data_IF_343817504681
#
_entry.id   IF_343817504681
#
_cell.length_a   1.000
_cell.length_b   1.000
_cell.length_c   1.000
_cell.angle_alpha   90.00
_cell.angle_beta   90.00
_cell.angle_gamma   90.00
#
_symmetry.space_group_name_H-M   'P 1'
#
loop_
_entity.id
_entity.type
_entity.pdbx_description
1 polymer ?
#
# COMPACT_ATOMS: atom_id res chain seq x y z
N UNK A 1 -25.88 -38.55 -50.32
CA UNK A 1 -26.21 -37.83 -49.02
C UNK A 1 -24.86 -38.79 -48.02
N UNK A 2 -24.33 -38.17 -47.36
CA UNK A 2 -23.26 -38.72 -47.10
C UNK A 2 -22.68 -38.02 -45.53
N UNK A 3 -22.84 -39.16 -44.08
CA UNK A 3 -23.23 -38.66 -43.07
C UNK A 3 -22.00 -38.07 -42.51
N UNK A 4 -22.38 -37.18 -41.76
CA UNK A 4 -21.23 -36.39 -40.65
C UNK A 4 -20.27 -37.63 -39.90
N UNK A 5 -18.59 -37.79 -40.05
CA UNK A 5 -17.72 -38.70 -39.49
C UNK A 5 -18.54 -38.06 -37.73
N UNK A 6 -19.17 -38.31 -36.94
CA UNK A 6 -18.57 -37.87 -35.37
C UNK A 6 -17.14 -38.64 -35.26
N UNK A 7 -16.22 -37.77 -34.97
CA UNK A 7 -15.13 -38.39 -34.33
C UNK A 7 -15.46 -38.48 -32.56
N UNK A 8 -14.84 -40.13 -32.33
CA UNK A 8 -14.67 -40.48 -31.02
C UNK A 8 -13.67 -39.74 -30.54
N UNK A 9 -13.98 -38.65 -29.72
CA UNK A 9 -13.34 -37.94 -29.21
C UNK A 9 -13.19 -37.40 -27.35
N UNK A 10 -14.62 -37.90 -27.41
CA UNK A 10 -15.38 -37.15 -25.93
C UNK A 10 -15.61 -38.43 -24.86
N UNK A 11 -14.91 -39.66 -24.98
CA UNK A 11 -15.23 -40.49 -23.63
C UNK A 11 -14.38 -40.89 -22.95
N UNK A 12 -13.40 -40.39 -23.24
CA UNK A 12 -12.14 -41.09 -21.69
C UNK A 12 -11.71 -39.74 -21.99
N UNK A 13 -11.65 -38.63 -21.57
CA UNK A 13 -10.78 -37.37 -20.75
C UNK A 13 -10.19 -38.29 -19.29
N UNK A 14 -8.31 -38.32 -19.77
CA UNK A 14 -8.33 -39.26 -18.56
C UNK A 14 -8.53 -38.43 -17.18
N UNK A 15 -8.44 -38.85 -15.85
CA UNK A 15 -8.79 -37.63 -14.43
C UNK A 15 -7.44 -37.20 -14.52
N UNK A 16 -6.51 -37.02 -15.23
CA UNK A 16 -4.98 -36.41 -14.78
C UNK A 16 -5.66 -35.29 -16.41
N UNK A 17 -6.06 -35.41 -17.32
CA UNK A 17 -6.45 -34.15 -18.16
C UNK A 17 -7.44 -33.40 -17.28
N UNK A 18 -8.14 -34.32 -16.93
CA UNK A 18 -8.93 -33.37 -15.95
C UNK A 18 -8.79 -32.33 -14.99
N UNK A 19 -8.13 -33.00 -14.13
CA UNK A 19 -6.92 -32.44 -13.06
C UNK A 19 -5.82 -31.33 -13.79
N UNK A 20 -5.28 -31.61 -15.04
CA UNK A 20 -4.42 -30.77 -15.42
C UNK A 20 -5.31 -28.96 -16.34
N UNK A 21 -6.51 -29.63 -16.53
CA UNK A 21 -7.22 -28.64 -17.28
C UNK A 21 -7.87 -27.88 -15.89
N UNK A 22 -8.00 -28.53 -15.00
CA UNK A 22 -8.95 -27.47 -13.87
C UNK A 22 -7.66 -26.62 -13.18
N UNK A 23 -6.29 -27.23 -13.53
CA UNK A 23 -5.41 -26.35 -12.46
C UNK A 23 -5.04 -25.52 -13.86
N UNK A 24 -4.95 -25.69 -15.13
CA UNK A 24 -4.84 -24.65 -15.68
C UNK A 24 -5.81 -23.10 -15.85
N UNK A 25 -7.36 -23.58 -15.70
CA UNK A 25 -8.10 -22.79 -15.55
C UNK A 25 -8.16 -22.04 -13.87
N UNK A 26 -7.50 -22.43 -13.10
CA UNK A 26 -7.68 -21.61 -12.21
C UNK A 26 -6.35 -20.66 -11.82
N UNK A 27 -5.19 -21.00 -12.83
CA UNK A 27 -4.02 -20.44 -12.81
C UNK A 27 -4.49 -19.09 -13.33
N UNK A 28 -5.29 -19.58 -14.54
CA UNK A 28 -5.69 -18.17 -15.73
C UNK A 28 -6.75 -17.34 -14.08
N UNK A 29 -7.52 -17.83 -13.75
CA UNK A 29 -8.35 -16.91 -12.55
C UNK A 29 -7.50 -15.87 -11.56
N UNK A 30 -6.36 -16.94 -11.08
CA UNK A 30 -5.44 -16.07 -9.96
C UNK A 30 -4.90 -15.05 -10.75
N UNK A 31 -3.98 -15.27 -12.14
CA UNK A 31 -3.82 -13.82 -13.13
C UNK A 31 -4.03 -13.26 -13.09
N UNK A 32 -5.79 -13.47 -13.48
CA UNK A 32 -6.75 -12.10 -13.62
C UNK A 32 -7.11 -11.45 -12.64
N UNK A 33 -7.00 -12.13 -10.95
CA UNK A 33 -7.07 -11.53 -10.26
C UNK A 33 -5.92 -10.59 -9.95
N UNK A 34 -4.88 -10.93 -10.17
CA UNK A 34 -3.57 -10.39 -9.80
C UNK A 34 -3.63 -9.16 -10.83
N UNK A 35 -4.00 -9.28 -12.09
CA UNK A 35 -4.06 -8.40 -12.95
C UNK A 35 -5.21 -7.06 -12.31
N UNK A 36 -6.13 -7.46 -11.73
CA UNK A 36 -7.52 -6.43 -11.56
C UNK A 36 -6.71 -6.15 -10.21
N UNK A 37 -6.08 -6.86 -9.32
CA UNK A 37 -5.52 -5.92 -7.89
C UNK A 37 -4.61 -5.36 -8.20
N UNK A 38 -3.43 -5.62 -9.44
CA UNK A 38 -2.63 -4.58 -10.12
C UNK A 38 -3.31 -2.94 -10.23
N UNK A 39 -4.37 -2.87 -11.31
CA UNK A 39 -5.60 -2.06 -11.95
C UNK A 39 -5.51 -1.33 -10.45
N UNK A 40 -5.98 -2.35 -9.65
CA UNK A 40 -7.08 -1.24 -8.40
C UNK A 40 -5.55 -0.46 -7.60
N UNK A 41 -4.53 -1.00 -7.42
CA UNK A 41 -3.83 -0.44 -6.84
C UNK A 41 -3.06 0.88 -7.15
N UNK A 42 -3.19 0.51 -8.76
CA UNK A 42 -2.49 1.85 -9.55
C UNK A 42 -3.43 2.58 -9.21
N UNK A 43 -4.77 2.52 -9.39
CA UNK A 43 -5.79 3.50 -9.54
C UNK A 43 -5.80 4.08 -7.63
N UNK A 44 -5.98 3.15 -7.16
CA UNK A 44 -5.38 4.06 -5.54
C UNK A 44 -4.10 4.65 -5.08
N UNK A 45 -3.23 4.31 -6.12
CA UNK A 45 -1.97 5.09 -5.79
C UNK A 45 -1.90 6.05 -6.71
N UNK A 46 -2.52 6.34 -7.74
CA UNK A 46 -2.99 7.59 -8.17
C UNK A 46 -3.65 8.31 -7.68
N UNK A 47 -4.55 8.02 -7.11
CA UNK A 47 -5.38 8.60 -6.59
C UNK A 47 -5.04 9.36 -4.91
N UNK A 48 -4.04 8.77 -4.45
CA UNK A 48 -3.49 8.80 -3.15
C UNK A 48 -2.31 9.61 -3.74
N UNK A 49 -1.65 9.46 -4.46
CA UNK A 49 -0.95 10.74 -5.17
C UNK A 49 -1.37 11.67 -5.33
N UNK A 50 -2.61 12.17 -6.13
CA UNK A 50 -3.06 12.94 -6.63
C UNK A 50 -3.35 13.90 -5.55
N UNK A 51 -4.19 13.38 -4.34
CA UNK A 51 -5.18 14.03 -3.47
C UNK A 51 -3.88 14.05 -2.17
N UNK A 52 -2.63 13.54 -1.83
CA UNK A 52 -1.84 14.06 -0.80
C UNK A 52 -0.64 15.01 -1.76
N UNK A 53 -0.47 15.25 -3.18
CA UNK A 53 0.05 16.41 -3.83
C UNK A 53 -0.79 17.47 -3.56
N UNK A 54 -2.04 17.82 -3.85
CA UNK A 54 -2.98 18.51 -4.00
C UNK A 54 -2.86 18.92 -2.68
N UNK A 55 -2.78 18.12 -1.74
CA UNK A 55 -3.19 18.85 -0.14
C UNK A 55 -1.46 19.22 0.12
N UNK A 56 -0.90 18.94 -0.41
CA UNK A 56 0.98 19.43 -0.12
C UNK A 56 0.70 20.68 -0.59
N UNK A 57 0.31 20.97 -1.89
CA UNK A 57 0.46 22.75 -2.42
C UNK A 57 -0.74 23.28 -1.61
N UNK A 58 -1.85 22.45 -1.45
CA UNK A 58 -2.77 23.73 -1.02
C UNK A 58 -2.19 24.24 0.84
N UNK A 59 -1.28 23.26 1.19
CA UNK A 59 -0.65 23.55 2.46
C UNK A 59 0.43 24.49 2.38
N UNK A 60 1.22 24.66 1.18
CA UNK A 60 2.18 25.30 0.80
C UNK A 60 1.55 27.24 0.46
N UNK A 61 0.38 26.75 -0.04
CA UNK A 61 -0.17 28.23 -0.78
C UNK A 61 -0.98 28.54 0.52
N UNK A 62 -1.49 28.19 1.71
CA UNK A 62 -1.98 28.72 2.71
C UNK A 62 -0.69 29.40 3.55
N UNK A 63 0.63 28.14 4.00
CA UNK A 63 1.56 29.18 4.52
C UNK A 63 2.12 30.47 3.67
N UNK A 64 2.47 30.12 2.69
CA UNK A 64 2.62 31.59 1.66
C UNK A 64 1.58 32.59 1.78
N UNK A 65 0.80 32.25 2.14
CA UNK A 65 -0.54 33.81 2.61
C UNK A 65 -0.91 34.29 3.62
N UNK A 66 0.09 33.40 4.49
CA UNK A 66 -0.39 33.91 6.02
C UNK A 66 0.50 35.30 6.13
N UNK A 67 1.49 36.00 5.17
CA UNK A 67 1.68 37.39 5.74
C UNK A 67 0.60 38.06 5.32
N UNK A 68 0.18 37.97 3.83
CA UNK A 68 -0.84 38.33 3.03
C UNK A 68 -2.35 38.73 4.01
N UNK A 69 -2.31 37.76 4.62
CA UNK A 69 -3.33 37.29 5.44
C UNK A 69 -3.50 38.17 7.02
N UNK A 70 -2.31 38.25 7.13
CA UNK A 70 -1.92 38.90 8.44
C UNK A 70 -1.88 40.20 8.53
N UNK A 71 -1.59 40.99 6.92
CA UNK A 71 -1.78 42.51 6.37
C UNK A 71 -3.15 42.79 6.63
N UNK A 72 -3.75 41.86 5.91
CA UNK A 72 -5.13 42.20 5.67
C UNK A 72 -6.46 42.35 7.24
N UNK A 73 -5.74 41.19 7.79
CA UNK A 73 -6.50 41.42 9.10
C UNK A 73 -6.10 42.59 10.25
N UNK A 74 -4.94 43.02 10.06
CA UNK A 74 -4.32 44.06 10.69
C UNK A 74 -4.59 45.86 10.54
N UNK A 75 -5.18 45.89 8.82
CA UNK A 75 -5.93 46.81 8.42
C UNK A 75 -7.36 46.66 8.63
N UNK A 76 -7.82 45.59 7.92
CA UNK A 76 -8.99 45.59 8.69
C UNK A 76 -10.02 45.82 10.15
N UNK A 77 -8.46 45.58 10.86
CA UNK A 77 -8.81 46.00 12.43
C UNK A 77 -8.78 47.51 12.40
N UNK A 78 -7.69 47.78 12.14
CA UNK A 78 -7.52 49.31 12.04
C UNK A 78 -8.60 50.25 11.35
N UNK A 79 -9.23 49.98 11.02
CA UNK A 79 -10.53 50.80 10.14
C UNK A 79 -11.20 51.13 10.96
N UNK A 80 -12.02 49.84 11.85
CA UNK A 80 -12.43 49.85 13.00
C UNK A 80 -12.03 50.44 14.24
N UNK A 81 -11.14 50.33 14.70
CA UNK A 81 -10.69 51.30 16.02
C UNK A 81 -9.82 51.62 16.25
N UNK A 82 -9.06 52.77 14.89
CA UNK A 82 -8.14 53.68 14.39
C UNK A 82 -6.90 53.48 15.36
N UNK A 83 -7.08 52.22 16.34
CA UNK A 83 -5.12 51.81 17.04
C UNK A 83 -4.63 51.57 16.11
N UNK A 84 -3.12 51.76 17.15
CA UNK A 84 -2.06 51.56 16.79
C UNK A 84 -1.72 50.56 15.72
N UNK A 85 -0.54 50.59 14.41
CA UNK A 85 -0.86 49.71 13.92
C UNK A 85 -0.29 48.34 14.23
N UNK A 86 0.94 48.82 15.25
CA UNK A 86 1.72 47.92 16.11
C UNK A 86 1.30 46.68 16.87
N UNK A 87 -0.42 47.11 17.80
CA UNK A 87 -1.67 46.45 18.17
C UNK A 87 -2.38 45.18 17.25
N UNK A 88 -2.78 46.16 16.03
CA UNK A 88 -3.34 45.41 15.02
C UNK A 88 -2.50 44.05 14.68
N UNK A 89 -1.36 44.53 14.29
CA UNK A 89 -0.26 43.37 13.97
C UNK A 89 -0.38 42.15 14.77
N UNK A 90 0.15 42.66 15.87
CA UNK A 90 -0.14 41.84 17.11
C UNK A 90 -1.52 41.14 17.08
N UNK A 91 -2.62 41.65 17.69
CA UNK A 91 -3.96 40.99 17.35
C UNK A 91 -3.82 40.25 16.34
N UNK A 92 -3.77 40.19 14.78
CA UNK A 92 -3.92 39.77 13.56
C UNK A 92 -3.00 37.94 14.01
N UNK A 93 -1.65 38.60 14.38
CA UNK A 93 -0.76 37.77 14.85
C UNK A 93 -1.45 36.84 15.76
N UNK A 94 -1.81 36.73 17.16
CA UNK A 94 -2.78 36.37 17.75
C UNK A 94 -3.78 35.08 17.37
N UNK A 95 -4.39 35.77 16.70
CA UNK A 95 -5.82 35.30 15.43
C UNK A 95 -5.21 34.57 14.80
N UNK A 96 -4.29 34.46 13.77
CA UNK A 96 -3.20 33.61 13.25
C UNK A 96 -3.22 32.76 13.51
N UNK A 97 -2.34 32.64 15.32
CA UNK A 97 -1.60 31.07 16.28
C UNK A 97 -2.67 30.64 16.98
N UNK A 98 -4.25 31.16 17.02
CA UNK A 98 -5.52 31.07 17.56
C UNK A 98 -5.73 29.26 16.73
N UNK A 99 -5.63 29.78 15.26
CA UNK A 99 -6.53 29.46 14.09
C UNK A 99 -5.46 27.88 13.83
N UNK A 100 -4.19 28.58 13.80
CA UNK A 100 -3.11 27.58 14.00
C UNK A 100 -3.52 26.71 14.54
N UNK A 101 -3.24 26.59 16.19
CA UNK A 101 -3.64 25.80 17.04
C UNK A 101 -5.03 25.00 17.20
N UNK A 102 -6.29 25.54 16.64
CA UNK A 102 -7.28 24.93 16.27
C UNK A 102 -7.03 23.72 14.95
N UNK A 103 -6.29 24.23 14.52
CA UNK A 103 -6.55 23.51 13.26
C UNK A 103 -5.11 22.47 13.05
N UNK A 104 -4.02 22.31 14.38
CA UNK A 104 -3.11 21.55 14.74
C UNK A 104 -4.27 20.56 15.87
N UNK A 105 -5.11 20.85 16.56
CA UNK A 105 -5.82 19.84 17.51
C UNK A 105 -6.71 18.82 16.86
N UNK A 106 -7.39 19.79 15.63
CA UNK A 106 -8.39 18.74 14.87
C UNK A 106 -7.52 17.71 13.63
N UNK A 107 -6.14 18.18 13.71
CA UNK A 107 -5.46 17.22 12.82
C UNK A 107 -4.71 16.38 13.72
N UNK A 108 -4.99 16.76 14.76
CA UNK A 108 -4.07 15.19 16.01
C UNK A 108 -5.57 14.26 16.57
N UNK A 109 -6.56 15.38 16.70
CA UNK A 109 -8.05 14.53 16.55
C UNK A 109 -7.93 12.82 15.67
N UNK A 110 -7.92 13.37 14.40
CA UNK A 110 -8.04 12.88 13.01
C UNK A 110 -7.01 11.89 13.13
N UNK A 111 -5.55 12.28 13.47
CA UNK A 111 -4.32 11.58 13.21
C UNK A 111 -4.63 10.55 14.62
N UNK A 112 -5.18 10.71 15.59
CA UNK A 112 -5.17 9.58 16.61
C UNK A 112 -6.27 8.96 16.28
N UNK A 113 -7.34 9.35 15.88
CA UNK A 113 -8.51 8.76 15.10
C UNK A 113 -8.03 7.40 14.08
N UNK A 114 -7.29 7.65 12.93
CA UNK A 114 -6.84 7.17 12.19
C UNK A 114 -5.77 6.20 13.11
N UNK A 115 -4.70 6.43 13.63
CA UNK A 115 -3.94 6.22 14.92
C UNK A 115 -4.36 4.51 15.64
N UNK A 116 -6.13 4.61 15.95
CA UNK A 116 -6.88 3.89 16.19
C UNK A 116 -7.49 2.37 15.80
N UNK A 117 -7.40 2.93 14.55
CA UNK A 117 -8.05 2.41 13.03
C UNK A 117 -6.46 1.73 12.83
N UNK A 118 -5.65 0.75 13.19
CA UNK A 118 -4.41 0.25 13.17
C UNK A 118 -4.29 -0.74 11.99
N UNK A 119 -5.10 -1.15 10.77
CA UNK A 119 -5.43 -1.47 9.59
C UNK A 119 -3.80 -1.14 8.53
N UNK A 120 -3.64 -0.22 8.48
CA UNK A 120 -2.54 0.07 7.06
C UNK A 120 -0.90 -0.17 7.95
N UNK A 121 -1.00 0.23 9.10
CA UNK A 121 0.34 0.08 9.61
C UNK A 121 0.69 -1.04 10.03
N UNK A 122 -0.17 -1.88 10.96
CA UNK A 122 -0.08 -3.07 11.51
C UNK A 122 0.56 -4.51 10.04
N UNK A 123 -0.43 -4.06 8.91
CA UNK A 123 0.14 -4.51 7.68
C UNK A 123 1.51 -4.12 7.03
N UNK A 124 1.84 -3.03 7.11
CA UNK A 124 2.94 -2.50 6.96
C UNK A 124 4.31 -3.33 7.49
N UNK A 125 3.78 -3.38 8.83
CA UNK A 125 5.03 -3.72 9.77
C UNK A 125 5.02 -5.23 9.16
N UNK A 126 3.86 -6.07 9.94
CA UNK A 126 4.04 -7.51 9.32
C UNK A 126 4.48 -7.97 8.15
N UNK A 127 4.39 -6.84 6.93
CA UNK A 127 5.19 -7.14 6.12
C UNK A 127 6.62 -7.04 5.84
N UNK A 128 6.90 -5.62 6.62
CA UNK A 128 8.48 -5.82 7.22
C UNK A 128 8.92 -6.92 7.80
N UNK A 129 8.08 -7.43 8.67
CA UNK A 129 8.66 -9.09 9.58
C UNK A 129 9.17 -10.03 8.53
N UNK A 130 7.87 -10.10 8.11
CA UNK A 130 7.87 -11.14 7.16
C UNK A 130 9.24 -11.08 5.68
N UNK A 131 9.47 -10.01 5.83
CA UNK A 131 10.45 -9.68 5.05
C UNK A 131 11.75 -9.77 5.44
N UNK A 132 11.86 -9.78 6.36
CA UNK A 132 13.03 -9.73 7.56
C UNK A 132 13.27 -11.51 8.09
N UNK A 133 12.02 -11.46 8.57
CA UNK A 133 12.75 -13.31 8.71
C UNK A 133 12.85 -14.29 7.35
N UNK A 134 12.26 -13.98 6.07
CA UNK A 134 13.03 -14.39 4.77
C UNK A 134 14.51 -13.92 4.42
N UNK A 135 14.68 -12.54 4.54
CA UNK A 135 15.93 -12.23 5.01
C UNK A 135 17.57 -12.95 5.37
N UNK A 136 16.77 -13.14 6.62
CA UNK A 136 17.42 -14.48 7.76
C UNK A 136 17.50 -15.77 7.02
N UNK A 137 16.59 -15.99 6.66
CA UNK A 137 16.57 -17.23 5.84
C UNK A 137 17.43 -17.27 4.79
N UNK A 138 18.55 -16.75 4.61
CA UNK A 138 19.70 -17.17 3.62
C UNK A 138 19.54 -19.00 3.17
N UNK A 139 19.30 -19.62 2.17
CA UNK A 139 19.67 -20.95 1.86
C UNK A 139 21.08 -21.16 2.33
N UNK A 140 21.29 -21.85 3.12
CA UNK A 140 22.69 -22.59 3.64
C UNK A 140 23.29 -23.07 2.09
N UNK A 141 24.57 -23.28 1.53
CA UNK A 141 25.00 -24.02 0.88
C UNK A 141 25.26 -25.01 1.32
N UNK A 142 24.76 -26.32 0.89
CA UNK A 142 24.81 -27.65 1.05
C UNK A 142 26.21 -27.78 0.40
N UNK A 143 26.81 -28.02 1.67
CA UNK A 143 28.52 -28.25 1.44
C UNK A 143 28.29 -29.86 0.80
N UNK A 144 28.67 -29.55 -0.46
CA UNK A 144 28.51 -30.88 -1.47
C UNK A 144 30.15 -31.80 -0.56
N UNK A 145 29.78 -32.68 0.05
CA UNK A 145 30.96 -33.78 0.68
C UNK A 145 31.19 -34.20 -0.41
N UNK A 146 32.51 -34.50 -0.77
CA UNK A 146 33.81 -35.26 -1.45
C UNK A 146 32.76 -36.48 -2.01
N UNK A 147 33.04 -36.32 -3.28
CA UNK A 147 32.43 -37.93 -3.86
C UNK A 147 33.72 -38.65 -3.00
N UNK A 148 33.16 -39.62 -2.32
CA UNK A 148 34.11 -41.07 -2.41
C UNK A 148 33.42 -42.14 -2.08
N UNK A 149 33.44 -43.58 -2.41
CA UNK A 149 33.12 -44.29 -2.60
C UNK A 149 32.37 -45.66 -1.59
N UNK A 150 31.56 -46.08 -2.24
CA UNK A 150 30.46 -47.00 -1.45
C UNK A 150 29.56 -47.27 -2.29
N UNK A 151 29.21 -48.00 -3.34
CA UNK A 151 28.13 -49.12 -3.77
C UNK A 151 28.47 -50.33 -2.90
N UNK A 152 28.05 -50.46 -2.06
CA UNK A 152 28.16 -51.59 -1.15
C UNK A 152 26.84 -52.44 -0.69
N UNK A 153 26.14 -53.28 -0.98
CA UNK A 153 25.36 -54.26 -0.65
C UNK A 153 24.54 -53.99 0.50
N UNK A 154 22.89 -53.48 0.40
CA UNK A 154 21.84 -54.24 1.44
C UNK A 154 21.12 -55.17 0.22
N UNK A 155 21.45 -56.18 0.05
CA UNK A 155 20.52 -57.43 -0.34
C UNK A 155 21.30 -58.35 0.21
N UNK A 156 21.31 -59.15 1.09
CA UNK A 156 20.62 -60.30 1.48
C UNK A 156 20.63 -60.68 3.03
N UNK A 157 19.03 -61.43 3.73
CA UNK A 157 19.35 -62.39 4.93
C UNK A 157 18.99 -61.69 5.79
N UNK A 158 17.80 -61.86 6.61
CA UNK A 158 17.45 -62.96 7.88
C UNK A 158 15.82 -63.02 7.69
N UNK A 159 16.17 -64.34 7.18
CA UNK A 159 15.45 -65.72 8.24
C UNK A 159 14.15 -65.71 8.79
#
# INVERSE_FOLDING_TARGET
MSAPDGSPVDAERSIGQLFASATTDLSALVHDEIALAKAQLKHDVKRGAVGGGAFAAAGAVLIFSLPMLSFALAYGIRTWSDWNLAVCFLLSFAANVLVAGLLALIGVVFAKKAKKGRGPQKVAASMKESAGVLQKARPHPRQAGPADGGVEAVARSSS
#
